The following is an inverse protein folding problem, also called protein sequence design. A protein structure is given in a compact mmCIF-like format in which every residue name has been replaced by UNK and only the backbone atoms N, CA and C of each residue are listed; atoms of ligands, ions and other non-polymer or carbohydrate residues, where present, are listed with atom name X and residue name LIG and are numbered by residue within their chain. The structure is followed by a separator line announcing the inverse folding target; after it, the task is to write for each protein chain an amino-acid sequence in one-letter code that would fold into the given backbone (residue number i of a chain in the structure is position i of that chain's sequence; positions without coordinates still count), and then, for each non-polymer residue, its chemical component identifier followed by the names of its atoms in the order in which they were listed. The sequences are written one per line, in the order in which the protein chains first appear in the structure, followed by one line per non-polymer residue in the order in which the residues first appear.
data_IF_640990587222
#
_entry.id   IF_640990587222
#
_cell.length_a   1.000
_cell.length_b   1.000
_cell.length_c   1.000
_cell.angle_alpha   90.00
_cell.angle_beta   90.00
_cell.angle_gamma   90.00
#
_symmetry.space_group_name_H-M   'P 1'
#
loop_
_entity.id
_entity.type
_entity.pdbx_description
1 polymer ?
#
# COMPACT_ATOMS: atom_id res chain seq x y z
N UNK A 1 -11.79 -32.94 15.27
CA UNK A 1 -12.17 -32.64 13.62
C UNK A 1 -11.72 -31.26 12.88
N UNK A 2 -12.05 -30.07 13.53
CA UNK A 2 -12.32 -28.31 13.10
C UNK A 2 -10.76 -27.94 12.57
N UNK A 3 -10.04 -28.14 14.03
CA UNK A 3 -8.54 -27.77 13.76
C UNK A 3 -7.95 -28.92 12.25
N UNK A 4 -8.10 -29.99 12.54
CA UNK A 4 -7.50 -30.93 11.43
C UNK A 4 -7.67 -30.39 10.10
N UNK A 5 -8.75 -30.14 10.07
CA UNK A 5 -9.19 -29.76 8.89
C UNK A 5 -9.08 -28.30 8.66
N UNK A 6 -8.61 -27.51 9.83
CA UNK A 6 -8.25 -25.96 9.75
C UNK A 6 -6.74 -26.08 8.88
N UNK A 7 -5.75 -27.12 9.65
CA UNK A 7 -4.40 -27.49 9.60
C UNK A 7 -4.10 -27.63 7.70
N UNK A 8 -5.07 -29.21 7.43
CA UNK A 8 -5.09 -29.30 5.90
C UNK A 8 -5.45 -27.92 5.02
N UNK A 9 -6.44 -27.46 5.24
CA UNK A 9 -6.52 -25.79 4.05
C UNK A 9 -5.37 -24.92 4.21
N UNK A 10 -4.51 -25.33 5.20
CA UNK A 10 -3.08 -24.07 5.78
C UNK A 10 -2.03 -24.85 4.63
N UNK A 11 -1.93 -26.00 4.49
CA UNK A 11 -0.98 -26.86 3.43
C UNK A 11 -0.58 -26.21 2.38
N UNK A 12 -1.85 -25.85 1.28
CA UNK A 12 -1.39 -25.54 0.28
C UNK A 12 -0.95 -23.89 -0.06
N UNK A 13 -1.46 -23.02 0.99
CA UNK A 13 -0.72 -22.20 1.07
C UNK A 13 0.41 -21.78 1.87
N UNK A 14 1.07 -22.88 3.04
CA UNK A 14 2.24 -22.80 3.21
C UNK A 14 3.10 -23.65 2.15
N UNK A 15 2.42 -24.54 1.06
CA UNK A 15 3.61 -24.99 0.30
C UNK A 15 4.01 -23.67 -1.04
N UNK A 16 2.67 -22.82 -0.75
CA UNK A 16 3.03 -21.58 -1.94
C UNK A 16 4.14 -20.57 -1.59
N UNK A 17 3.75 -20.63 0.09
CA UNK A 17 5.43 -19.70 0.63
C UNK A 17 6.65 -20.05 0.16
N UNK A 18 6.90 -21.14 -0.24
CA UNK A 18 8.35 -22.03 -0.12
C UNK A 18 8.70 -22.10 -1.13
N UNK A 19 7.41 -21.34 -2.55
CA UNK A 19 7.85 -21.36 -3.94
C UNK A 19 9.04 -20.46 -4.15
N UNK A 20 9.64 -20.03 -5.33
CA UNK A 20 10.46 -19.26 -5.79
C UNK A 20 9.77 -17.45 -5.66
N UNK A 21 8.38 -17.75 -6.36
CA UNK A 21 7.97 -16.46 -6.11
C UNK A 21 7.09 -16.19 -4.48
N UNK A 22 6.73 -16.71 -3.85
CA UNK A 22 6.14 -16.57 -2.58
C UNK A 22 7.37 -16.69 -1.93
N UNK A 23 8.80 -17.09 -1.64
CA UNK A 23 9.80 -16.49 -1.50
C UNK A 23 10.65 -15.03 -1.57
N UNK A 24 10.22 -14.85 -2.55
CA UNK A 24 10.95 -13.13 -3.16
C UNK A 24 9.92 -12.21 -2.64
N UNK A 25 8.43 -12.67 -2.56
CA UNK A 25 7.60 -11.44 -2.16
C UNK A 25 7.76 -11.44 -0.75
N UNK A 26 8.30 -12.68 0.22
CA UNK A 26 8.62 -12.56 1.53
C UNK A 26 9.43 -11.12 2.03
N UNK A 27 10.16 -11.62 0.62
CA UNK A 27 11.89 -11.24 0.74
C UNK A 27 11.78 -9.50 0.81
N UNK A 28 10.66 -9.00 -0.31
CA UNK A 28 10.02 -7.47 -0.25
C UNK A 28 9.31 -7.02 0.45
N UNK A 29 9.23 -7.75 1.26
CA UNK A 29 7.81 -7.00 2.16
C UNK A 29 8.55 -7.89 3.86
N UNK A 30 9.56 -7.98 3.77
CA UNK A 30 10.38 -8.18 5.29
C UNK A 30 10.96 -7.28 5.77
N UNK A 31 10.55 -7.51 7.15
CA UNK A 31 10.97 -6.58 8.16
C UNK A 31 12.66 -6.12 8.21
N UNK A 32 13.11 -7.04 7.76
CA UNK A 32 14.66 -6.78 7.49
C UNK A 32 14.98 -5.78 6.61
N UNK A 33 14.02 -5.52 5.95
CA UNK A 33 14.28 -4.60 4.73
C UNK A 33 13.92 -3.11 5.09
N UNK A 34 13.30 -2.92 6.49
CA UNK A 34 12.62 -1.79 7.25
C UNK A 34 13.92 -0.50 6.86
N UNK A 35 13.63 0.05 6.55
CA UNK A 35 14.34 1.51 7.04
C UNK A 35 14.74 1.74 8.62
N UNK A 36 14.09 1.54 9.59
CA UNK A 36 14.15 1.77 10.76
C UNK A 36 15.14 0.35 11.30
N UNK A 37 14.78 -0.53 10.81
CA UNK A 37 15.82 -1.55 11.01
C UNK A 37 17.50 -1.33 10.75
N UNK A 38 17.79 -0.71 9.73
CA UNK A 38 19.36 -0.31 9.25
C UNK A 38 19.32 0.53 10.47
N UNK A 39 18.56 1.50 10.82
CA UNK A 39 18.92 2.65 11.83
C UNK A 39 19.40 1.76 13.16
N UNK A 40 18.34 1.03 13.91
CA UNK A 40 18.26 0.16 14.81
C UNK A 40 19.64 -0.69 15.03
N UNK A 41 19.90 -1.31 13.67
CA UNK A 41 21.21 -2.25 13.45
C UNK A 41 22.52 -1.24 13.73
N UNK A 42 22.39 -0.10 12.32
CA UNK A 42 23.58 0.68 12.90
C UNK A 42 24.34 1.37 14.17
N UNK A 43 23.17 1.90 14.66
CA UNK A 43 22.97 2.27 16.19
C UNK A 43 23.63 1.39 16.71
N UNK A 44 23.69 0.11 17.23
CA UNK A 44 23.17 -0.79 18.26
C UNK A 44 24.81 -1.93 17.79
N UNK A 45 25.56 -1.96 16.58
CA UNK A 45 26.70 -2.15 15.69
C UNK A 45 27.75 -1.01 16.42
N UNK A 46 27.50 0.17 16.19
CA UNK A 46 28.48 1.71 17.05
C UNK A 46 28.42 1.34 18.06
N UNK A 47 27.36 1.03 18.90
CA UNK A 47 27.28 1.15 20.75
C UNK A 47 28.38 -0.51 20.90
N UNK A 48 28.06 -1.35 20.61
CA UNK A 48 29.31 -2.57 20.61
C UNK A 48 30.32 -2.29 20.08
N UNK A 49 30.74 -1.93 19.14
CA UNK A 49 32.27 -0.89 18.87
C UNK A 49 32.69 -0.67 19.57
N UNK A 50 32.43 0.62 20.05
CA UNK A 50 32.91 1.23 21.14
C UNK A 50 32.83 1.19 22.60
N UNK A 51 32.46 -0.03 22.72
CA UNK A 51 32.83 -0.84 24.34
C UNK A 51 32.06 -2.40 24.32
N UNK A 52 33.27 -3.14 23.94
CA UNK A 52 32.59 -4.55 23.05
C UNK A 52 32.60 -5.32 24.71
N UNK A 53 31.73 -5.60 25.13
CA UNK A 53 31.51 -6.42 26.52
C UNK A 53 30.54 -7.51 26.39
N UNK A 54 30.54 -8.16 27.06
CA UNK A 54 29.54 -9.88 26.91
C UNK A 54 28.17 -8.87 27.38
N UNK A 55 27.70 -8.41 27.54
CA UNK A 55 26.25 -7.92 28.14
C UNK A 55 25.89 -7.12 26.98
N UNK A 56 26.77 -6.39 26.16
CA UNK A 56 26.75 -5.40 25.11
C UNK A 56 26.36 -6.25 23.91
N UNK A 57 27.16 -7.22 23.72
CA UNK A 57 27.00 -8.20 22.84
C UNK A 57 25.44 -9.16 22.39
N UNK A 58 25.32 -9.33 23.59
CA UNK A 58 23.63 -9.97 24.13
C UNK A 58 22.78 -8.90 23.29
N UNK A 59 22.78 -7.73 23.78
CA UNK A 59 21.84 -6.09 23.77
C UNK A 59 21.48 -5.63 22.38
N UNK A 60 22.62 -5.58 22.34
CA UNK A 60 23.29 -4.75 20.77
C UNK A 60 23.68 -5.32 19.75
N UNK A 61 22.92 -6.15 19.11
CA UNK A 61 23.15 -7.12 18.06
C UNK A 61 22.09 -6.69 16.84
N UNK A 62 22.10 -7.57 15.95
CA UNK A 62 21.20 -7.11 14.77
C UNK A 62 19.94 -8.31 15.10
N UNK A 63 19.69 -9.01 16.10
CA UNK A 63 18.79 -9.81 15.91
C UNK A 63 18.09 -8.51 17.04
N UNK A 64 18.25 -7.57 18.30
CA UNK A 64 18.17 -7.11 19.12
C UNK A 64 17.18 -5.98 18.02
N UNK A 65 18.04 -5.43 17.31
CA UNK A 65 17.33 -4.36 15.67
C UNK A 65 16.53 -5.16 15.61
N UNK A 66 16.19 -6.08 15.19
CA UNK A 66 15.17 -6.69 14.13
C UNK A 66 13.89 -6.43 15.37
N UNK A 67 14.04 -6.81 16.60
CA UNK A 67 12.87 -7.07 18.08
C UNK A 67 12.65 -5.96 17.96
N UNK A 68 13.43 -4.37 18.45
CA UNK A 68 12.92 -3.46 18.57
C UNK A 68 12.13 -2.54 17.03
N UNK A 69 12.57 -3.28 16.08
CA UNK A 69 11.98 -2.27 15.05
C UNK A 69 10.46 -3.07 14.80
N UNK A 70 10.11 -4.05 15.20
CA UNK A 70 9.15 -4.79 15.49
C UNK A 70 8.37 -4.95 16.33
N UNK A 71 8.47 -3.95 17.41
CA UNK A 71 8.07 -3.10 18.25
C UNK A 71 7.33 -1.84 17.79
N UNK A 72 8.46 -1.37 17.66
CA UNK A 72 8.33 -0.16 17.25
C UNK A 72 7.24 0.05 15.71
N UNK A 73 7.29 -1.08 14.91
CA UNK A 73 6.27 -1.23 14.00
C UNK A 73 5.04 -1.32 14.77
N UNK A 74 5.25 -2.27 15.64
CA UNK A 74 3.20 -2.82 16.50
C UNK A 74 3.44 -1.74 17.13
N UNK A 75 3.94 -0.65 17.43
CA UNK A 75 3.33 0.38 18.22
C UNK A 75 2.78 1.29 17.13
N UNK A 76 3.24 1.77 15.84
CA UNK A 76 2.73 2.64 14.63
C UNK A 76 1.39 1.76 14.26
N UNK A 77 1.55 0.92 14.45
CA UNK A 77 -0.08 0.11 13.43
C UNK A 77 -0.96 0.42 14.85
N UNK A 78 -0.30 0.02 16.16
CA UNK A 78 -2.04 -0.07 17.38
C UNK A 78 -1.99 1.97 17.35
N UNK A 79 -1.43 2.48 17.12
CA UNK A 79 -1.69 3.82 17.34
C UNK A 79 -3.26 4.58 16.78
N UNK A 80 -3.99 5.05 18.48
CA UNK A 80 -4.67 5.88 17.61
C UNK A 80 -5.08 6.50 16.21
N UNK A 81 -3.86 7.32 15.87
CA UNK A 81 -3.60 8.05 14.48
C UNK A 81 -3.73 7.26 13.52
N UNK A 82 -3.13 6.14 13.68
CA UNK A 82 -3.47 5.02 12.23
C UNK A 82 -4.16 4.07 12.84
N UNK A 83 -5.69 4.19 13.41
CA UNK A 83 -6.64 3.30 13.86
C UNK A 83 -7.90 4.41 13.06
N UNK A 84 -7.69 5.44 13.36
CA UNK A 84 -8.93 6.11 13.38
C UNK A 84 -8.43 7.48 12.49
N UNK A 85 -7.41 7.69 12.26
CA UNK A 85 -6.93 8.59 10.67
C UNK A 85 -6.01 8.33 9.91
N UNK A 86 -5.67 7.56 9.07
CA UNK A 86 -4.30 6.72 8.26
C UNK A 86 -3.38 8.67 7.79
N UNK A 87 -2.52 8.64 8.10
CA UNK A 87 -1.62 9.92 7.73
C UNK A 87 -1.43 9.96 6.54
N UNK A 88 -1.79 9.12 5.33
CA UNK A 88 -1.83 9.62 3.84
C UNK A 88 -3.15 9.27 3.40
N UNK A 89 -3.90 8.32 3.83
CA UNK A 89 -5.41 8.02 3.71
C UNK A 89 -6.43 9.46 4.63
N UNK A 90 -7.35 9.51 4.09
CA UNK A 90 -8.34 10.03 5.13
C UNK A 90 -9.35 9.37 5.80
N UNK A 91 -9.05 8.02 6.01
CA UNK A 91 -9.96 7.27 7.01
C UNK A 91 -8.33 6.19 7.40
N UNK A 92 -8.61 5.88 8.97
CA UNK A 92 -8.08 5.07 9.65
C UNK A 92 -8.99 3.42 9.02
N UNK A 93 -8.95 2.61 10.15
CA UNK A 93 -9.45 1.14 10.15
C UNK A 93 -10.85 1.82 10.80
N UNK A 94 -10.67 2.15 11.42
CA UNK A 94 -12.37 2.74 12.34
C UNK A 94 -12.09 4.24 12.17
N UNK A 95 -13.67 4.51 12.22
CA UNK A 95 -14.22 5.91 12.11
C UNK A 95 -13.85 6.36 13.67
N UNK A 96 -13.46 7.65 13.58
CA UNK A 96 -13.18 8.75 14.71
C UNK A 96 -14.20 9.05 15.23
N UNK A 97 -15.59 8.73 15.21
CA UNK A 97 -17.09 8.58 15.96
C UNK A 97 -17.11 7.62 16.72
N UNK A 98 -16.39 6.36 16.27
CA UNK A 98 -16.62 5.04 17.00
C UNK A 98 -15.60 5.13 18.49
N UNK A 99 -14.98 6.09 18.37
CA UNK A 99 -13.84 6.02 19.72
C UNK A 99 -14.44 5.92 20.68
N UNK A 100 -15.62 6.25 21.25
CA UNK A 100 -16.25 6.19 22.44
C UNK A 100 -16.73 4.94 23.14
N UNK A 101 -17.48 4.67 21.73
CA UNK A 101 -18.03 3.61 21.92
C UNK A 101 -17.33 2.04 22.26
N UNK A 102 -15.36 2.25 21.07
CA UNK A 102 -15.03 1.14 21.49
C UNK A 102 -14.06 1.20 22.93
N UNK A 103 -14.26 2.18 23.25
CA UNK A 103 -13.84 2.22 24.75
C UNK A 103 -14.60 1.95 25.97
N UNK A 104 -15.90 2.17 25.84
CA UNK A 104 -16.90 1.37 26.76
C UNK A 104 -16.99 0.40 26.61
N UNK A 105 -16.94 -0.36 25.17
CA UNK A 105 -17.58 -1.64 24.49
C UNK A 105 -15.87 -2.92 25.22
N UNK A 106 -14.69 -2.27 24.96
CA UNK A 106 -13.72 -2.70 25.38
C UNK A 106 -13.32 -2.76 27.03
N UNK A 107 -13.81 -1.45 27.94
CA UNK A 107 -14.42 -1.64 29.13
C UNK A 107 -14.75 -2.84 29.50
N UNK A 108 -16.27 -3.01 28.70
CA UNK A 108 -17.16 -3.97 29.38
C UNK A 108 -17.10 -4.81 28.53
N UNK A 109 -16.09 -5.48 27.61
CA UNK A 109 -15.65 -6.66 27.44
C UNK A 109 -14.72 -7.63 28.04
N UNK A 110 -13.83 -6.63 28.85
CA UNK A 110 -12.60 -6.87 30.10
C UNK A 110 -13.63 -7.31 31.19
N UNK A 111 -14.50 -6.66 31.67
CA UNK A 111 -15.28 -6.83 32.79
C UNK A 111 -16.07 -7.84 32.45
N UNK A 112 -16.56 -7.95 31.75
CA UNK A 112 -17.83 -8.87 31.62
C UNK A 112 -17.43 -10.23 32.09
N UNK A 113 -18.47 -11.24 32.50
CA UNK A 113 -18.09 -13.00 32.50
C UNK A 113 -17.91 -13.77 31.94
N UNK A 114 -17.95 -13.38 30.49
CA UNK A 114 -17.74 -14.33 29.27
C UNK A 114 -16.62 -15.14 28.66
N UNK A 115 -16.55 -16.52 28.61
CA UNK A 115 -15.54 -17.68 28.75
C UNK A 115 -15.04 -17.34 27.41
N UNK A 116 -15.00 -16.61 26.07
CA UNK A 116 -14.70 -15.95 25.02
C UNK A 116 -13.59 -14.84 24.84
N UNK A 117 -14.37 -14.04 25.80
CA UNK A 117 -13.40 -12.71 25.48
C UNK A 117 -11.95 -12.47 25.17
N UNK A 118 -11.25 -13.42 25.92
CA UNK A 118 -9.60 -13.95 26.20
C UNK A 118 -8.93 -14.46 24.72
N UNK A 119 -10.10 -14.87 24.09
CA UNK A 119 -9.54 -15.47 22.64
C UNK A 119 -10.11 -13.99 21.64
N UNK A 120 -10.86 -12.95 21.91
CA UNK A 120 -11.03 -11.67 21.27
C UNK A 120 -9.61 -11.11 21.44
N UNK A 121 -9.70 -10.93 22.73
CA UNK A 121 -7.86 -10.04 22.99
C UNK A 121 -6.85 -10.46 22.73
N UNK A 122 -6.83 -11.76 22.28
CA UNK A 122 -5.50 -12.57 21.33
C UNK A 122 -5.88 -12.31 20.17
N UNK A 123 -6.33 -12.07 19.62
CA UNK A 123 -6.85 -11.84 18.42
C UNK A 123 -6.49 -10.41 18.34
N UNK A 124 -7.08 -9.21 18.76
CA UNK A 124 -6.49 -8.09 18.99
C UNK A 124 -5.17 -8.00 18.57
N UNK A 125 -4.44 -8.16 19.43
CA UNK A 125 -3.01 -8.07 19.73
C UNK A 125 -2.31 -9.30 18.42
N UNK A 126 -2.93 -10.04 18.37
CA UNK A 126 -1.80 -11.09 17.08
C UNK A 126 -2.62 -10.35 16.10
N UNK A 127 -3.76 -9.60 15.78
CA UNK A 127 -4.39 -9.02 14.27
C UNK A 127 -3.10 -7.43 13.42
N UNK A 128 -2.03 -7.51 14.78
CA UNK A 128 -1.02 -6.50 14.13
C UNK A 128 0.33 -7.25 13.81
N UNK A 129 0.49 -8.40 14.04
CA UNK A 129 1.92 -9.21 14.23
C UNK A 129 2.37 -9.03 12.31
N UNK A 130 1.15 -8.85 11.52
CA UNK A 130 1.86 -8.99 10.01
C UNK A 130 2.46 -8.00 9.68
N UNK A 131 1.60 -6.16 10.12
CA UNK A 131 1.93 -4.94 10.12
C UNK A 131 3.56 -5.35 10.83
N UNK A 132 3.85 -5.57 11.84
CA UNK A 132 4.80 -5.78 13.10
C UNK A 132 6.06 -6.35 12.33
N UNK A 133 6.07 -7.26 11.54
CA UNK A 133 6.57 -7.75 11.16
C UNK A 133 7.64 -7.54 9.57
N UNK A 134 6.92 -6.87 8.98
CA UNK A 134 6.70 -5.46 8.14
C UNK A 134 7.60 -4.63 7.56
N UNK A 135 7.85 -4.35 6.45
CA UNK A 135 8.21 -3.31 5.97
C UNK A 135 7.56 -2.30 5.60
N UNK A 136 7.63 -0.69 5.62
CA UNK A 136 6.64 0.19 5.37
C UNK A 136 5.31 0.38 6.02
N UNK A 137 5.68 0.48 7.10
CA UNK A 137 4.39 0.94 8.68
C UNK A 137 4.62 2.24 9.22
N UNK A 138 3.51 2.72 9.28
CA UNK A 138 2.14 1.65 9.58
C UNK A 138 1.75 1.54 7.80
N UNK A 139 0.85 0.45 7.97
CA UNK A 139 -0.01 -0.30 6.78
C UNK A 139 -1.48 -0.67 6.85
N UNK A 140 -2.80 -0.30 7.01
CA UNK A 140 -4.09 -0.45 7.16
C UNK A 140 -4.36 -1.96 6.75
N UNK A 141 -4.15 -2.32 5.49
CA UNK A 141 -3.71 -3.56 4.64
C UNK A 141 -3.39 -4.91 5.41
N UNK A 142 -2.47 -4.29 5.98
CA UNK A 142 -1.70 -5.66 6.88
C UNK A 142 -2.51 -5.40 8.68
N UNK A 143 -2.86 -4.19 8.91
CA UNK A 143 -3.73 -4.22 9.77
C UNK A 143 -5.20 -4.47 9.97
N UNK A 144 -5.54 -4.81 8.97
CA UNK A 144 -7.33 -4.93 8.90
C UNK A 144 -8.06 -5.92 9.44
N UNK A 145 -7.36 -6.85 9.98
CA UNK A 145 -7.55 -8.26 10.97
C UNK A 145 -7.89 -7.72 12.25
N UNK A 146 -7.79 -6.32 12.07
CA UNK A 146 -7.97 -5.87 13.90
C UNK A 146 -9.61 -5.29 13.68
N UNK A 147 -9.89 -5.26 12.32
CA UNK A 147 -11.08 -4.45 12.29
C UNK A 147 -12.54 -5.02 12.58
N UNK A 148 -12.73 -6.25 12.77
CA UNK A 148 -13.82 -7.09 13.38
C UNK A 148 -13.70 -6.71 15.41
N UNK A 149 -12.77 -6.86 15.70
CA UNK A 149 -12.27 -6.61 17.35
C UNK A 149 -12.79 -5.03 17.49
N UNK A 150 -12.37 -4.00 16.90
CA UNK A 150 -12.99 -2.87 17.05
C UNK A 150 -14.69 -2.54 16.63
N UNK A 151 -15.11 -3.17 15.61
CA UNK A 151 -16.59 -3.26 15.28
C UNK A 151 -17.07 -4.11 16.45
N UNK A 152 -16.85 -5.17 17.00
CA UNK A 152 -17.49 -5.78 17.97
C UNK A 152 -17.25 -4.96 19.77
N UNK A 153 -16.38 -4.09 20.12
CA UNK A 153 -16.44 -3.11 21.04
C UNK A 153 -17.60 -1.96 20.87
N UNK A 154 -17.01 -1.27 19.68
CA UNK A 154 -18.11 -0.35 19.23
C UNK A 154 -19.57 -0.71 19.40
N UNK A 155 -19.67 -2.32 19.06
CA UNK A 155 -21.52 -2.74 18.66
C UNK A 155 -21.91 -2.85 20.58
N UNK A 156 -20.74 -3.28 21.43
CA UNK A 156 -20.88 -3.47 22.79
C UNK A 156 -21.40 -2.24 23.33
N UNK A 157 -20.52 -1.48 23.44
CA UNK A 157 -20.54 0.22 23.76
C UNK A 157 -21.34 0.73 23.61
N UNK A 158 -22.16 0.16 22.47
CA UNK A 158 -23.44 0.93 21.63
C UNK A 158 -24.37 0.88 22.50
N UNK A 159 -24.45 -1.03 22.78
CA UNK A 159 -25.49 -1.49 23.63
C UNK A 159 -25.63 -1.08 25.01
N UNK A 160 -24.27 -0.72 25.94
CA UNK A 160 -24.15 -0.95 26.93
C UNK A 160 -24.81 1.03 27.41
N UNK A 161 -24.19 1.96 26.30
CA UNK A 161 -24.73 3.04 26.58
C UNK A 161 -25.86 3.14 26.45
N UNK A 162 -27.04 2.54 25.82
CA UNK A 162 -28.26 2.26 25.07
C UNK A 162 -28.97 2.16 26.56
N UNK A 163 -28.80 0.70 27.01
CA UNK A 163 -29.54 0.36 28.03
C UNK A 163 -29.14 0.93 29.28
N UNK A 164 -28.36 1.83 29.64
CA UNK A 164 -27.72 2.67 30.53
C UNK A 164 -28.84 3.99 30.48
N UNK A 165 -29.56 4.29 29.81
CA UNK A 165 -30.49 5.06 29.26
C UNK A 165 -31.61 4.65 29.86
N UNK A 166 -31.62 5.01 31.11
CA UNK A 166 -33.41 4.52 31.73
C UNK A 166 -34.64 5.84 31.52
N UNK A 167 -34.71 6.45 30.89
CA UNK A 167 -35.79 7.31 30.58
C UNK A 167 -36.01 6.88 29.09
N UNK A 168 -37.43 6.00 28.47
CA UNK A 168 -37.56 6.37 27.26
C UNK A 168 -37.64 7.38 26.20
N UNK A 169 -38.01 8.44 26.74
CA UNK A 169 -38.07 9.52 26.41
C UNK A 169 -36.25 9.47 25.61
N UNK A 170 -35.16 9.24 26.47
CA UNK A 170 -34.32 9.71 26.60
C UNK A 170 -33.12 8.63 25.38
N UNK A 171 -33.97 7.66 25.33
CA UNK A 171 -33.38 6.60 24.44
C UNK A 171 -33.86 7.20 22.76
N UNK A 172 -34.97 7.60 22.62
CA UNK A 172 -34.78 8.40 21.46
C UNK A 172 -34.29 9.36 21.03
N UNK A 173 -33.82 10.61 22.21
CA UNK A 173 -32.73 11.74 21.74
C UNK A 173 -31.61 10.83 21.21
N UNK A 174 -30.99 9.63 22.27
CA UNK A 174 -29.98 8.78 21.73
C UNK A 174 -29.82 8.21 20.57
N UNK A 175 -31.23 7.75 19.93
CA UNK A 175 -31.11 7.20 18.63
C UNK A 175 -30.97 8.31 17.31
N UNK A 176 -31.76 9.18 17.46
CA UNK A 176 -31.97 10.24 16.72
C UNK A 176 -30.15 11.28 16.11
N UNK A 177 -29.46 11.20 17.30
CA UNK A 177 -28.08 11.90 17.82
C UNK A 177 -27.12 10.47 16.83
N UNK A 178 -27.41 9.47 17.14
CA UNK A 178 -26.47 8.68 16.91
C UNK A 178 -26.64 8.40 15.34
N UNK A 179 -28.40 8.53 15.04
CA UNK A 179 -28.66 8.40 13.42
C UNK A 179 -28.33 9.85 12.90
N UNK A 180 -28.02 10.75 13.44
CA UNK A 180 -27.98 11.52 12.61
C UNK A 180 -25.71 11.82 12.52
N UNK A 181 -25.09 11.45 13.80
CA UNK A 181 -24.18 11.26 13.46
C UNK A 181 -23.33 10.31 12.66
N UNK A 182 -24.00 9.57 12.44
CA UNK A 182 -24.11 8.21 11.41
C UNK A 182 -24.34 8.76 10.04
N UNK A 183 -24.80 9.35 9.44
CA UNK A 183 -25.51 10.19 8.84
C UNK A 183 -24.86 10.75 7.73
N UNK A 184 -24.11 11.76 8.87
CA UNK A 184 -22.72 13.08 8.85
C UNK A 184 -21.59 11.99 8.36
N UNK A 185 -21.22 10.77 9.01
CA UNK A 185 -20.08 10.28 8.86
C UNK A 185 -20.19 9.27 7.00
N UNK A 186 -20.99 9.08 7.11
CA UNK A 186 -21.61 8.39 5.68
C UNK A 186 -21.15 9.21 4.65
N UNK A 187 -21.89 10.62 4.75
CA UNK A 187 -21.70 11.70 3.79
C UNK A 187 -19.98 12.29 3.39
N UNK A 188 -19.52 12.29 4.53
CA UNK A 188 -17.90 12.77 4.81
C UNK A 188 -17.68 11.36 4.37
N UNK A 189 -17.76 10.16 4.46
CA UNK A 189 -16.82 8.83 3.57
C UNK A 189 -17.55 9.12 2.40
N UNK A 190 -18.95 9.34 1.64
CA UNK A 190 -19.28 9.21 0.60
C UNK A 190 -18.70 10.54 -0.22
N UNK A 191 -18.42 12.19 0.47
CA UNK A 191 -17.46 12.99 -0.17
C UNK A 191 -16.45 12.45 -0.16
N UNK A 192 -15.54 11.72 0.85
CA UNK A 192 -13.97 11.61 0.39
C UNK A 192 -13.70 10.74 -0.11
N UNK A 193 -14.87 9.31 -0.57
CA UNK A 193 -14.03 8.60 -1.54
C UNK A 193 -14.80 8.58 -2.93
N UNK A 194 -15.60 9.27 -2.80
CA UNK A 194 -16.32 9.08 -4.45
C UNK A 194 -15.74 10.45 -4.70
N UNK A 195 -15.43 11.60 -4.53
CA UNK A 195 -15.24 13.03 -4.84
C UNK A 195 -14.12 13.57 -4.90
N UNK A 196 -13.44 13.73 -3.46
CA UNK A 196 -12.00 13.53 -3.14
C UNK A 196 -10.46 12.91 -3.89
N UNK A 197 -11.10 11.66 -2.84
CA UNK A 197 -10.34 10.61 -3.74
C UNK A 197 -9.91 9.83 -5.12
N UNK A 198 -10.47 10.27 -5.99
CA UNK A 198 -10.27 10.07 -7.24
C UNK A 198 -9.61 11.17 -8.35
N UNK A 199 -9.56 12.58 -7.77
CA UNK A 199 -9.03 13.24 -8.40
C UNK A 199 -7.41 13.30 -7.15
N UNK A 200 -7.82 12.99 -5.92
CA UNK A 200 -6.52 13.68 -5.33
C UNK A 200 -5.48 12.34 -5.41
N UNK A 201 -5.74 11.38 -5.83
CA UNK A 201 -4.81 10.10 -5.87
C UNK A 201 -5.32 9.37 -7.48
N UNK A 202 -5.47 10.35 -8.25
CA UNK A 202 -5.83 9.80 -9.85
C UNK A 202 -4.68 9.17 -10.37
N UNK A 203 -3.38 10.06 -10.25
CA UNK A 203 -1.87 8.91 -10.32
C UNK A 203 -1.59 8.17 -10.01
N UNK A 204 -2.03 7.82 -8.62
CA UNK A 204 -1.43 6.58 -7.81
C UNK A 204 -2.87 5.64 -7.89
N UNK A 205 -3.64 5.65 -8.66
CA UNK A 205 -4.26 4.54 -9.09
C UNK A 205 -4.91 4.82 -10.46
N UNK A 206 -3.04 5.36 -11.45
CA UNK A 206 -2.95 4.81 -12.47
C UNK A 206 -4.02 5.82 -13.77
N UNK A 207 -4.82 6.76 -12.84
CA UNK A 207 -5.00 7.62 -14.15
C UNK A 207 -4.38 8.12 -15.51
N UNK A 208 -4.58 8.32 -16.77
CA UNK A 208 -4.28 8.45 -17.49
C UNK A 208 -3.33 7.33 -18.57
N UNK A 209 -3.13 5.63 -17.77
CA UNK A 209 -2.91 4.91 -18.52
C UNK A 209 -4.04 4.92 -19.97
N UNK A 210 -5.39 4.75 -19.60
CA UNK A 210 -6.05 4.24 -20.22
C UNK A 210 -5.82 5.27 -22.05
N UNK A 211 -5.82 6.40 -21.70
CA UNK A 211 -5.85 7.40 -22.87
C UNK A 211 -4.66 7.67 -23.16
N UNK A 212 -3.32 6.78 -22.62
CA UNK A 212 -1.86 6.66 -22.96
C UNK A 212 -1.87 5.66 -23.91
N UNK A 213 -2.41 4.66 -23.63
CA UNK A 213 -2.46 3.30 -24.14
C UNK A 213 -3.30 3.63 -25.78
N UNK A 214 -4.47 4.36 -25.32
CA UNK A 214 -5.28 4.77 -26.45
C UNK A 214 -4.51 5.35 -27.86
N UNK A 215 -3.89 6.55 -26.85
CA UNK A 215 -3.09 7.19 -27.59
C UNK A 215 -1.68 6.34 -28.09
N UNK A 216 -1.01 6.10 -28.06
CA UNK A 216 -0.18 4.86 -28.42
C UNK A 216 -0.86 4.18 -29.57
N UNK A 217 -1.91 3.35 -29.57
CA UNK A 217 -2.75 2.27 -30.30
C UNK A 217 -2.87 3.13 -31.74
N UNK A 218 -3.42 4.24 -31.49
CA UNK A 218 -3.86 5.31 -32.98
C UNK A 218 -2.67 5.72 -33.43
N UNK A 219 -1.51 5.75 -33.00
CA UNK A 219 0.21 6.43 -33.54
C UNK A 219 0.97 5.40 -33.84
N UNK A 220 0.89 3.79 -33.29
CA UNK A 220 1.92 3.06 -33.23
C UNK A 220 2.42 2.66 -34.32
N UNK A 221 1.42 2.90 -35.63
CA UNK A 221 1.91 2.49 -37.07
C UNK A 221 3.06 3.24 -37.39
N UNK A 222 3.14 4.76 -37.05
CA UNK A 222 4.07 5.96 -37.96
C UNK A 222 5.18 5.15 -37.07
N UNK A 223 5.49 4.41 -35.78
CA UNK A 223 6.65 4.57 -35.08
C UNK A 223 7.16 3.08 -35.47
N UNK A 224 8.66 2.93 -35.53
CA UNK A 224 9.19 1.40 -35.15
C UNK A 224 9.39 0.99 -33.66
N UNK A 225 9.42 1.97 -33.05
CA UNK A 225 9.62 1.87 -31.29
C UNK A 225 8.85 2.44 -30.81
N UNK A 226 8.36 2.28 -29.38
CA UNK A 226 7.24 2.49 -28.70
C UNK A 226 8.30 2.53 -27.22
N UNK A 227 8.53 3.77 -26.25
CA UNK A 227 9.35 3.67 -25.29
C UNK A 227 8.61 4.14 -24.31
N UNK A 228 7.68 3.83 -23.13
CA UNK A 228 6.96 3.99 -22.36
C UNK A 228 7.50 4.26 -20.83
N UNK A 229 7.51 5.18 -20.31
CA UNK A 229 7.73 6.22 -19.05
C UNK A 229 7.35 4.89 -18.18
N UNK A 230 8.02 4.58 -16.94
CA UNK A 230 7.28 3.83 -15.62
C UNK A 230 7.34 4.44 -14.24
N UNK A 231 7.84 5.29 -15.14
CA UNK A 231 7.82 7.11 -13.63
C UNK A 231 6.57 6.88 -12.22
N UNK A 232 5.35 6.49 -12.98
CA UNK A 232 4.22 6.50 -12.09
C UNK A 232 3.76 5.42 -12.02
N UNK A 233 4.49 4.23 -12.29
CA UNK A 233 3.91 2.80 -12.38
C UNK A 233 4.31 1.96 -13.50
N UNK A 234 4.24 0.93 -13.33
CA UNK A 234 4.85 -0.31 -14.08
C UNK A 234 3.72 -0.51 -15.14
N UNK A 235 4.55 0.15 -16.93
CA UNK A 235 3.06 0.14 -17.65
C UNK A 235 2.40 -0.94 -18.37
N UNK A 236 3.94 -1.95 -18.76
CA UNK A 236 3.73 -3.51 -19.16
C UNK A 236 2.22 -3.77 -18.78
N UNK A 237 1.97 -3.50 -17.40
CA UNK A 237 0.35 -4.42 -16.75
C UNK A 237 -0.70 -3.51 -17.41
N UNK A 238 -0.71 -2.10 -17.33
CA UNK A 238 -1.47 -1.79 -18.39
C UNK A 238 -1.91 -2.02 -20.06
N UNK A 239 -0.19 -1.98 -19.85
CA UNK A 239 -0.23 -1.87 -22.16
C UNK A 239 -0.71 -3.30 -22.32
N UNK A 240 -0.30 -4.77 -21.58
CA UNK A 240 -1.25 -5.73 -21.14
C UNK A 240 -2.79 -5.94 -21.15
N UNK A 241 -3.23 -5.32 -20.30
CA UNK A 241 -4.74 -4.96 -19.86
C UNK A 241 -5.60 -4.17 -21.00
N UNK A 242 -4.76 -3.30 -21.05
CA UNK A 242 -6.13 -2.41 -21.99
C UNK A 242 -5.79 -2.86 -23.21
N UNK A 243 -4.37 -3.83 -24.23
CA UNK A 243 -4.97 -4.05 -25.34
C UNK A 243 -4.93 -5.56 -25.22
N UNK A 244 -5.61 -6.16 -24.08
CA UNK A 244 -5.85 -7.76 -23.84
C UNK A 244 -5.06 -8.32 -24.63
N UNK A 245 -3.77 -8.62 -24.43
CA UNK A 245 -3.06 -8.92 -25.03
C UNK A 245 -3.26 -10.78 -23.61
N UNK A 246 -2.69 -11.98 -25.18
CA UNK A 246 -3.23 -13.08 -24.49
C UNK A 246 -1.95 -13.00 -23.34
N UNK A 247 -2.21 -13.88 -22.03
CA UNK A 247 -1.39 -14.18 -21.05
C UNK A 247 -0.25 -15.25 -21.71
N UNK A 248 -0.58 -16.24 -22.75
CA UNK A 248 0.18 -16.71 -23.13
C UNK A 248 1.34 -16.19 -24.10
N UNK A 249 0.83 -15.22 -24.71
CA UNK A 249 1.90 -14.41 -25.94
C UNK A 249 2.89 -14.30 -25.06
N UNK A 250 2.25 -13.15 -23.89
CA UNK A 250 3.62 -12.47 -22.74
C UNK A 250 3.86 -13.43 -22.43
N UNK A 251 4.02 -14.53 -21.93
CA UNK A 251 4.35 -15.35 -21.08
C UNK A 251 5.79 -15.98 -22.23
N UNK A 252 5.44 -16.76 -23.42
CA UNK A 252 6.41 -16.96 -24.17
C UNK A 252 7.89 -16.23 -24.50
N UNK A 253 7.62 -14.64 -24.58
CA UNK A 253 8.23 -13.67 -24.88
C UNK A 253 8.64 -12.35 -24.00
N UNK A 254 7.83 -11.95 -23.79
CA UNK A 254 7.48 -10.65 -23.03
C UNK A 254 8.03 -10.53 -21.79
N UNK A 255 8.72 -9.49 -21.49
CA UNK A 255 9.46 -9.12 -20.41
C UNK A 255 8.71 -7.90 -19.90
N UNK A 256 9.25 -7.33 -18.70
CA UNK A 256 9.14 -5.95 -17.42
C UNK A 256 9.70 -5.38 -18.38
N UNK A 257 10.52 -5.29 -18.64
CA UNK A 257 10.86 -4.38 -19.45
C UNK A 257 10.60 -4.44 -21.40
N UNK A 258 9.94 -5.14 -21.84
CA UNK A 258 9.62 -4.61 -22.68
C UNK A 258 8.91 -5.77 -23.91
N UNK A 259 8.26 -5.60 -24.78
CA UNK A 259 8.23 -7.06 -25.60
C UNK A 259 8.06 -6.47 -27.11
N UNK A 260 8.28 -7.24 -28.56
CA UNK A 260 8.17 -6.41 -29.41
C UNK A 260 8.55 -5.20 -29.83
N UNK A 261 8.07 -4.49 -29.81
CA UNK A 261 8.63 -2.79 -30.27
C UNK A 261 8.39 -2.01 -29.15
N UNK A 262 7.77 -2.47 -28.10
CA UNK A 262 7.42 -1.90 -27.10
C UNK A 262 8.08 -1.92 -25.83
N UNK A 263 9.33 -0.58 -25.30
CA UNK A 263 10.02 -0.57 -23.81
C UNK A 263 9.30 0.28 -23.16
N UNK A 264 10.04 -0.24 -21.82
CA UNK A 264 9.15 0.31 -20.61
C UNK A 264 10.62 -0.05 -20.15
N UNK A 265 10.69 1.83 -19.57
CA UNK A 265 11.65 2.83 -18.38
C UNK A 265 11.58 2.21 -17.21
N UNK A 266 12.37 1.86 -16.40
CA UNK A 266 12.18 2.22 -14.60
C UNK A 266 11.71 0.48 -14.33
N UNK A 267 11.88 -0.19 -15.23
CA UNK A 267 11.59 -1.70 -15.08
C UNK A 267 12.35 -2.70 -14.33
N UNK A 268 13.66 -2.29 -14.18
CA UNK A 268 14.60 -2.58 -13.26
C UNK A 268 14.47 -2.08 -11.90
N UNK A 269 13.47 -2.72 -10.92
CA UNK A 269 13.41 -2.36 -9.59
C UNK A 269 14.93 -2.85 -9.05
N UNK A 270 15.47 -1.93 -8.84
CA UNK A 270 16.35 -2.34 -7.21
C UNK A 270 15.09 -2.88 -6.00
N UNK A 271 15.41 -3.39 -5.58
CA UNK A 271 14.79 -4.43 -4.41
C UNK A 271 14.36 -3.33 -3.72
N UNK A 272 14.39 -2.43 -3.57
CA UNK A 272 14.90 -1.67 -2.10
C UNK A 272 13.69 -0.20 -2.28
N UNK A 273 13.08 0.08 -3.56
CA UNK A 273 12.30 1.16 -3.36
C UNK A 273 11.09 0.82 -4.36
N UNK A 274 9.93 0.53 -3.51
CA UNK A 274 8.48 0.38 -4.26
C UNK A 274 7.73 1.69 -4.66
N UNK A 275 8.27 2.71 -4.58
CA UNK A 275 7.79 4.42 -5.37
C UNK A 275 8.94 5.04 -5.36
N UNK A 276 10.41 4.43 -5.72
CA UNK A 276 11.17 5.90 -5.90
C UNK A 276 11.57 5.60 -7.72
N UNK A 277 11.44 6.70 -8.04
CA UNK A 277 12.01 6.77 -9.65
C UNK A 277 13.84 5.84 -9.23
N UNK A 278 14.06 5.41 -9.88
CA UNK A 278 15.55 5.08 -9.76
C UNK A 278 15.92 6.44 -10.85
N UNK A 279 16.72 6.99 -10.13
CA UNK A 279 17.21 7.95 -10.69
C UNK A 279 18.94 7.91 -11.66
N UNK A 280 19.00 6.27 -12.05
CA UNK A 280 20.04 5.89 -12.25
C UNK A 280 20.04 5.59 -14.17
N UNK A 281 18.48 5.61 -14.48
CA UNK A 281 18.09 5.38 -15.90
C UNK A 281 18.55 6.86 -16.16
N UNK A 282 19.58 6.42 -17.19
CA UNK A 282 19.86 7.71 -18.21
C UNK A 282 19.36 8.25 -19.32
N UNK A 283 18.22 8.91 -19.96
CA UNK A 283 17.87 9.41 -20.83
C UNK A 283 18.89 9.05 -22.29
N UNK A 284 19.96 9.47 -22.29
CA UNK A 284 20.90 9.65 -22.96
C UNK A 284 21.18 8.45 -23.74
N UNK A 285 21.34 7.39 -22.71
CA UNK A 285 21.70 6.16 -23.10
C UNK A 285 20.77 5.49 -24.05
N UNK A 286 19.57 5.60 -23.65
CA UNK A 286 18.29 4.95 -25.06
C UNK A 286 18.35 5.94 -26.47
N UNK A 287 18.77 7.20 -26.29
CA UNK A 287 18.47 7.88 -27.60
C UNK A 287 19.69 8.03 -28.39
N UNK A 288 20.85 7.30 -27.85
CA UNK A 288 22.39 6.56 -28.52
C UNK A 288 21.45 6.04 -29.42
N UNK A 289 20.91 4.51 -28.95
CA UNK A 289 20.34 3.45 -29.55
C UNK A 289 19.02 3.18 -30.34
N UNK A 290 18.93 4.31 -30.18
CA UNK A 290 17.14 4.24 -30.83
C UNK A 290 17.08 4.76 -32.02
N UNK A 291 16.26 3.78 -32.78
CA UNK A 291 15.75 4.53 -34.38
C UNK A 291 15.33 5.85 -34.81
N UNK A 292 15.39 6.26 -35.65
CA UNK A 292 15.15 7.82 -35.68
C UNK A 292 13.31 7.96 -35.47
N UNK A 293 12.72 6.85 -36.01
CA UNK A 293 11.18 6.96 -35.73
C UNK A 293 10.81 5.96 -34.20
N UNK A 294 11.37 7.02 -33.47
CA UNK A 294 10.60 6.64 -31.77
C UNK A 294 9.65 7.24 -31.32
N UNK A 295 8.49 6.87 -30.74
CA UNK A 295 7.70 7.50 -29.60
C UNK A 295 7.89 7.10 -28.40
N UNK A 296 8.83 8.61 -27.63
CA UNK A 296 8.62 8.87 -26.37
C UNK A 296 7.17 8.69 -25.93
N UNK A 297 6.82 8.33 -24.60
CA UNK A 297 5.39 8.54 -23.70
C UNK A 297 6.55 8.75 -22.50
N UNK A 298 6.79 9.64 -22.43
CA UNK A 298 6.91 10.45 -21.01
C UNK A 298 6.29 10.77 -19.46
N UNK A 299 6.61 10.55 -18.57
CA UNK A 299 5.91 11.52 -17.34
C UNK A 299 6.24 12.62 -17.40
N UNK A 300 4.99 13.75 -17.25
CA UNK A 300 5.18 14.89 -17.44
C UNK A 300 6.47 15.81 -16.75
N UNK A 301 6.86 15.09 -15.40
CA UNK A 301 8.04 15.62 -14.72
C UNK A 301 9.15 15.16 -15.40
N UNK A 302 9.42 14.44 -15.92
CA UNK A 302 10.14 13.79 -17.01
C UNK A 302 10.88 14.21 -17.89
N UNK A 303 9.44 14.96 -18.78
CA UNK A 303 9.72 15.70 -19.59
C UNK A 303 10.36 17.12 -19.46
N UNK A 304 9.73 17.51 -18.62
CA UNK A 304 10.10 18.76 -18.20
C UNK A 304 11.75 19.21 -17.80
N UNK A 305 11.84 18.22 -16.67
CA UNK A 305 13.37 17.86 -16.46
C UNK A 305 14.16 17.98 -18.04
N UNK A 306 13.99 17.28 -19.18
CA UNK A 306 14.91 16.95 -20.10
C UNK A 306 14.29 17.50 -21.41
N UNK A 307 13.99 19.04 -20.98
CA UNK A 307 12.93 18.84 -22.43
C UNK A 307 13.88 19.77 -23.68
N UNK A 308 15.24 19.91 -23.42
CA UNK A 308 16.43 19.79 -24.26
C UNK A 308 16.76 18.97 -25.18
N UNK A 309 16.24 17.61 -24.84
CA UNK A 309 16.53 16.77 -25.48
C UNK A 309 15.61 15.86 -26.45
N UNK A 310 14.20 16.45 -25.89
CA UNK A 310 13.06 16.02 -26.32
C UNK A 310 12.74 16.92 -27.36
N UNK A 311 11.68 16.59 -28.36
CA UNK A 311 10.71 17.36 -29.25
C UNK A 311 8.98 17.12 -29.44
N UNK A 312 8.32 18.06 -27.70
CA UNK A 312 7.14 18.26 -27.78
C UNK A 312 6.10 17.61 -29.20
N UNK A 313 5.67 16.47 -28.99
CA UNK A 313 4.49 15.95 -29.76
C UNK A 313 3.05 16.78 -29.40
N UNK A 314 2.60 15.60 -28.54
CA UNK A 314 0.81 15.92 -27.44
C UNK A 314 1.09 15.80 -26.11
N UNK A 315 0.12 16.46 -25.38
CA UNK A 315 -0.16 15.97 -23.93
C UNK A 315 -0.95 14.73 -24.04
N UNK A 316 -1.07 14.25 -22.52
CA UNK A 316 -1.83 12.97 -22.76
C UNK A 316 -2.32 13.12 -20.97
N UNK A 317 -3.99 13.57 -21.26
CA UNK A 317 -4.70 13.37 -20.16
C UNK A 317 -5.24 12.55 -18.93
N UNK A 318 -5.49 12.66 -18.31
CA UNK A 318 -6.27 11.41 -17.42
C UNK A 318 -7.52 12.26 -17.47
N UNK A 319 -8.27 11.45 -16.97
CA UNK A 319 -10.02 11.37 -16.24
C UNK A 319 -9.59 12.36 -14.95
N UNK A 320 -9.11 12.83 -14.73
CA UNK A 320 -8.58 13.44 -13.15
C UNK A 320 -7.38 13.90 -13.00
N UNK A 321 -6.54 13.43 -13.70
CA UNK A 321 -5.37 14.46 -13.84
C UNK A 321 -5.14 15.05 -15.03
N UNK A 322 -5.00 16.19 -14.83
CA UNK A 322 -4.50 16.90 -16.51
C UNK A 322 -3.26 16.71 -16.94
N UNK A 323 -2.54 17.07 -17.49
CA UNK A 323 -1.15 16.41 -18.36
C UNK A 323 -0.19 15.21 -17.62
N UNK A 324 -1.09 14.30 -17.63
CA UNK A 324 -0.09 13.42 -17.18
C UNK A 324 0.74 12.40 -17.51
N UNK A 325 1.00 12.42 -19.06
CA UNK A 325 2.04 12.11 -20.03
C UNK A 325 2.01 12.69 -21.00
N UNK A 326 3.44 13.01 -21.30
CA UNK A 326 4.06 13.88 -22.69
C UNK A 326 4.25 12.94 -23.67
N UNK A 327 3.96 12.59 -25.07
CA UNK A 327 4.38 12.42 -26.26
C UNK A 327 4.96 13.29 -27.01
N UNK A 328 6.61 12.69 -26.90
CA UNK A 328 7.70 13.45 -27.94
C UNK A 328 8.30 12.57 -28.59
N UNK A 329 9.48 12.99 -29.17
CA UNK A 329 10.44 12.36 -29.97
C UNK A 329 11.71 13.09 -29.91
N UNK A 330 12.96 12.48 -30.21
CA UNK A 330 14.32 12.51 -30.21
C UNK A 330 14.15 14.10 -30.81
N UNK A 331 14.88 15.17 -30.57
CA UNK A 331 14.83 16.71 -31.14
C UNK A 331 16.38 15.99 -32.60
#
# INVERSE_FOLDING_TARGET
LSIFLFVITLIPIGSQMFTPGGLERVSIVSIIRDPNYYKWKDTFIGIYAKHPDMTRKVFFNQKTALVMTALDNYWKNISPLHVFSSGTSTYGLQHPFEIPLIFVGAFFLITMAAPGKWLLVMWFLAAFLPGALSTNQPNALRTLLAAPFFSICSGLGAIEIMTSIEARKRIWYGIVSFGLLLIFFLYAFYQSYFVVNPTRNALAFGDGYEQMITYVRNHESLYDRVVISGYYWRPYIFMLYWNKVDPAIYQRGGSRSGWGKYLFTGAEWDNNDIFLYNSSYDPKQLIVSTPERTLFILARPEFEHNQQQYRYIDTISGRHAPAVFIAASVK
#
